data_IF_301323014521
#
_entry.id   IF_301323014521
#
_cell.length_a   1.000
_cell.length_b   1.000
_cell.length_c   1.000
_cell.angle_alpha   90.00
_cell.angle_beta   90.00
_cell.angle_gamma   90.00
#
_symmetry.space_group_name_H-M   'P 1'
#
loop_
_entity.id
_entity.type
_entity.pdbx_description
1 polymer ?
#
# COMPACT_ATOMS: atom_id res chain seq x y z
N UNK A 1 -12.54 26.37 -13.78
CA UNK A 1 -12.38 25.01 -14.66
C UNK A 1 -12.40 23.94 -14.82
N UNK A 2 -12.72 22.86 -14.76
CA UNK A 2 -12.69 21.36 -14.60
C UNK A 2 -12.00 20.69 -14.37
N UNK A 3 -11.50 19.78 -13.40
CA UNK A 3 -10.39 18.67 -12.91
C UNK A 3 -10.33 18.11 -14.44
N UNK A 4 -9.25 17.74 -14.47
CA UNK A 4 -9.05 16.95 -16.21
C UNK A 4 -9.30 15.57 -15.52
N UNK A 5 -10.08 14.67 -17.01
CA UNK A 5 -10.43 13.48 -16.63
C UNK A 5 -9.76 12.43 -15.79
N UNK A 6 -8.67 12.45 -15.82
CA UNK A 6 -7.57 11.81 -15.93
C UNK A 6 -7.18 11.61 -13.90
N UNK A 7 -7.15 13.27 -13.77
CA UNK A 7 -6.54 13.58 -12.09
C UNK A 7 -7.97 13.32 -11.16
N UNK A 8 -9.23 13.23 -11.90
CA UNK A 8 -10.15 12.42 -11.32
C UNK A 8 -10.70 10.87 -11.09
N UNK A 9 -9.94 10.61 -12.11
CA UNK A 9 -9.88 8.76 -12.20
C UNK A 9 -8.70 8.48 -11.26
N UNK A 10 -7.45 8.88 -10.97
CA UNK A 10 -6.55 8.70 -10.26
C UNK A 10 -7.00 9.38 -9.04
N UNK A 11 -7.77 10.12 -8.40
CA UNK A 11 -8.61 10.64 -6.93
C UNK A 11 -9.45 9.50 -6.42
N UNK A 12 -10.75 8.82 -7.78
CA UNK A 12 -11.67 7.86 -6.88
C UNK A 12 -10.43 6.42 -6.66
N UNK A 13 -9.52 6.04 -7.41
CA UNK A 13 -8.52 4.97 -7.27
C UNK A 13 -7.90 5.48 -5.57
N UNK A 14 -7.26 6.42 -5.66
CA UNK A 14 -6.93 6.89 -4.27
C UNK A 14 -7.81 6.89 -3.26
N UNK A 15 -8.82 7.23 -3.42
CA UNK A 15 -9.74 7.12 -2.03
C UNK A 15 -10.10 6.09 -1.57
N UNK A 16 -9.97 4.77 -2.60
CA UNK A 16 -10.82 4.00 -2.28
C UNK A 16 -8.84 2.75 -1.32
N UNK A 17 -8.28 2.78 -2.22
CA UNK A 17 -7.08 2.60 -2.16
C UNK A 17 -6.61 2.94 -0.11
N UNK A 18 -6.72 4.59 0.11
CA UNK A 18 -6.45 5.08 1.09
C UNK A 18 -7.77 4.63 2.06
N UNK A 19 -8.90 4.45 1.63
CA UNK A 19 -10.04 4.00 2.27
C UNK A 19 -9.66 2.49 3.30
N UNK A 20 -9.47 1.95 2.44
CA UNK A 20 -9.18 0.60 2.63
C UNK A 20 -8.07 0.45 3.31
N UNK A 21 -6.71 1.07 2.82
CA UNK A 21 -5.25 0.58 3.98
C UNK A 21 -5.33 1.75 4.64
N UNK A 22 -6.20 2.74 5.19
CA UNK A 22 -6.42 3.02 6.54
C UNK A 22 -7.18 2.41 7.39
N UNK A 23 -8.28 1.47 7.12
CA UNK A 23 -8.81 0.75 7.69
C UNK A 23 -7.92 -0.45 8.29
N UNK A 24 -7.24 -1.33 7.21
CA UNK A 24 -6.25 -2.20 7.22
C UNK A 24 -5.67 -1.56 8.53
N UNK A 25 -4.59 -0.56 8.27
CA UNK A 25 -3.85 0.13 9.17
C UNK A 25 -4.36 0.34 10.44
N UNK A 26 -5.38 0.82 10.75
CA UNK A 26 -6.16 1.10 11.92
C UNK A 26 -6.42 -0.54 13.06
N UNK A 27 -7.07 -1.48 11.98
CA UNK A 27 -7.36 -3.12 12.49
C UNK A 27 -5.61 -3.18 12.89
N UNK A 28 -5.13 -3.28 12.22
CA UNK A 28 -3.40 -3.48 13.07
C UNK A 28 -3.19 -3.24 14.39
N UNK A 29 -3.26 -1.69 14.13
CA UNK A 29 -3.37 -0.82 15.63
C UNK A 29 -4.17 -1.59 16.59
N UNK A 30 -5.11 -1.75 16.33
CA UNK A 30 -6.17 -2.37 17.37
C UNK A 30 -5.78 -3.44 17.95
N UNK A 31 -5.26 -4.50 16.78
CA UNK A 31 -4.86 -6.00 17.38
C UNK A 31 -3.21 -5.86 17.73
N UNK A 32 -2.45 -4.92 17.61
CA UNK A 32 -1.39 -4.51 18.66
C UNK A 32 -1.75 -4.24 19.69
N UNK A 33 -2.53 -3.12 20.00
CA UNK A 33 -3.08 -2.94 21.46
C UNK A 33 -3.64 -4.47 22.20
N UNK A 34 -4.66 -5.09 21.56
CA UNK A 34 -4.97 -5.91 22.35
C UNK A 34 -4.16 -6.89 22.96
N UNK A 35 -2.84 -7.25 22.17
CA UNK A 35 -1.63 -8.25 22.11
C UNK A 35 -0.86 -7.57 23.60
N UNK A 36 -1.31 -6.09 23.33
CA UNK A 36 -0.33 -5.86 24.36
C UNK A 36 -0.83 -5.57 25.97
N UNK A 37 -1.97 -5.62 25.98
CA UNK A 37 -3.80 -5.88 26.85
C UNK A 37 -3.17 -7.16 27.32
N UNK A 38 -3.06 -8.37 26.80
CA UNK A 38 -3.43 -9.53 26.59
C UNK A 38 -2.77 -10.37 25.86
N UNK A 39 -1.30 -11.23 26.80
CA UNK A 39 -0.10 -11.65 25.39
C UNK A 39 -0.80 -12.72 25.43
N UNK A 40 -2.07 -13.60 25.35
CA UNK A 40 -2.68 -14.38 25.22
C UNK A 40 -3.68 -14.01 24.01
N UNK A 41 -3.58 -12.65 23.57
CA UNK A 41 -4.81 -12.46 22.26
C UNK A 41 -4.62 -13.35 21.14
N UNK A 42 -5.90 -13.89 20.58
CA UNK A 42 -5.58 -14.09 19.39
C UNK A 42 -5.89 -13.08 18.22
N UNK A 43 -5.28 -13.44 17.47
CA UNK A 43 -5.65 -11.86 16.44
C UNK A 43 -6.63 -12.06 15.83
N UNK A 44 -7.28 -11.25 15.47
CA UNK A 44 -8.63 -11.74 14.39
C UNK A 44 -7.87 -12.59 12.83
N UNK A 45 -6.68 -12.24 12.33
CA UNK A 45 -6.62 -12.86 11.32
C UNK A 45 -5.42 -14.26 11.86
N UNK A 46 -5.47 -14.70 12.76
CA UNK A 46 -4.53 -16.14 13.00
C UNK A 46 -5.27 -17.30 12.82
N UNK A 47 -5.33 -17.20 11.78
CA UNK A 47 -5.89 -18.39 11.01
C UNK A 47 -5.33 -19.97 11.10
N UNK A 48 -4.07 -19.45 11.00
CA UNK A 48 -2.85 -21.12 10.56
C UNK A 48 -1.72 -20.06 11.05
N UNK A 49 -0.66 -21.32 11.58
CA UNK A 49 0.90 -20.83 11.49
C UNK A 49 1.84 -20.23 10.78
N UNK A 50 1.21 -20.04 9.26
CA UNK A 50 1.80 -19.13 8.31
C UNK A 50 1.41 -17.97 8.10
N UNK A 51 -0.49 -17.82 8.62
CA UNK A 51 -0.95 -17.00 8.32
C UNK A 51 -1.85 -16.26 9.98
N UNK A 52 -1.23 -15.52 10.07
CA UNK A 52 -0.95 -14.85 11.79
C UNK A 52 -0.30 -13.83 11.27
N UNK A 53 -1.20 -12.62 12.40
CA UNK A 53 -0.87 -11.22 12.32
C UNK A 53 -0.01 -11.47 14.10
N UNK A 54 -0.52 -12.13 14.86
CA UNK A 54 0.20 -12.37 16.10
C UNK A 54 1.62 -12.70 16.16
N UNK A 55 1.93 -12.94 15.06
CA UNK A 55 3.28 -13.55 14.96
C UNK A 55 4.21 -12.53 14.35
N UNK A 56 3.92 -12.33 13.32
CA UNK A 56 4.12 -10.77 12.92
C UNK A 56 4.04 -9.41 13.67
N UNK A 57 3.61 -9.22 14.69
CA UNK A 57 3.25 -8.28 15.39
C UNK A 57 4.14 -8.02 16.12
N UNK A 58 4.80 -9.64 17.08
CA UNK A 58 5.76 -9.68 18.05
C UNK A 58 6.68 -9.57 18.13
N UNK A 59 7.42 -9.46 16.02
CA UNK A 59 8.72 -9.57 16.18
C UNK A 59 8.96 -7.75 16.03
N UNK A 60 10.82 -7.30 16.29
CA UNK A 60 10.82 -6.18 16.09
C UNK A 60 10.85 -5.40 14.74
N UNK A 61 10.69 -5.99 13.87
CA UNK A 61 10.70 -5.67 12.52
C UNK A 61 9.10 -4.83 12.72
N UNK A 62 7.79 -4.94 13.50
CA UNK A 62 6.87 -4.37 13.93
C UNK A 62 6.79 -2.90 14.46
N UNK A 63 8.16 -2.56 14.66
CA UNK A 63 8.41 -1.18 15.54
C UNK A 63 10.12 -0.61 15.08
N UNK A 64 9.67 -0.52 13.95
CA UNK A 64 11.47 0.21 13.40
C UNK A 64 12.15 1.47 14.14
N UNK A 65 10.58 2.15 13.99
CA UNK A 65 11.24 3.73 14.47
C UNK A 65 10.83 3.94 15.75
N UNK A 66 10.73 2.73 16.71
CA UNK A 66 10.68 2.82 18.08
C UNK A 66 9.12 3.31 18.69
N UNK A 67 8.14 2.85 17.01
CA UNK A 67 6.69 2.90 17.87
C UNK A 67 6.13 1.94 16.50
N UNK A 68 5.25 1.66 16.71
CA UNK A 68 4.87 0.43 15.86
C UNK A 68 4.49 1.30 14.23
N UNK A 69 4.98 0.25 13.42
CA UNK A 69 4.68 1.04 11.71
C UNK A 69 3.78 0.88 11.37
N UNK A 70 1.99 0.39 11.95
CA UNK A 70 0.69 0.99 11.52
C UNK A 70 0.61 1.91 11.21
N UNK A 71 0.93 2.87 12.56
CA UNK A 71 0.72 4.33 13.20
C UNK A 71 1.30 4.93 11.42
N UNK A 72 2.45 4.54 10.62
CA UNK A 72 2.96 5.20 9.66
C UNK A 72 1.63 5.12 8.69
N UNK A 73 1.07 3.85 8.12
CA UNK A 73 -0.03 3.88 7.54
C UNK A 73 -1.13 4.60 7.94
N UNK A 74 -1.74 4.62 9.12
CA UNK A 74 -2.53 5.59 8.98
C UNK A 74 -2.32 7.06 8.68
N UNK A 75 -1.54 7.67 9.03
CA UNK A 75 -1.49 8.87 8.90
C UNK A 75 -0.72 9.26 7.31
N UNK A 76 -0.42 8.11 6.43
CA UNK A 76 0.11 8.39 5.21
C UNK A 76 -1.53 8.05 4.08
N UNK A 77 -2.09 6.99 4.99
CA UNK A 77 -3.36 6.59 3.94
C UNK A 77 -4.53 7.68 4.03
N UNK A 78 -4.25 8.63 5.62
CA UNK A 78 -5.04 9.79 5.67
C UNK A 78 -4.80 11.30 4.89
N UNK A 79 -2.99 11.16 4.79
CA UNK A 79 -2.87 12.15 4.33
C UNK A 79 -3.16 12.05 2.34
N UNK A 80 -2.96 11.08 1.91
CA UNK A 80 -3.85 10.69 0.43
C UNK A 80 -5.03 10.55 -0.18
N UNK A 81 -5.49 10.09 1.19
CA UNK A 81 -6.72 10.46 1.40
C UNK A 81 -7.42 12.12 1.23
N UNK A 82 -7.14 12.64 2.18
CA UNK A 82 -7.59 14.13 2.01
C UNK A 82 -7.15 14.70 0.78
N UNK A 83 -5.78 14.44 0.22
CA UNK A 83 -5.72 14.92 -1.24
C UNK A 83 -6.45 14.63 -2.16
N UNK A 84 -7.03 13.26 -2.60
CA UNK A 84 -7.52 12.28 -3.36
C UNK A 84 -9.21 13.00 -3.41
N UNK A 85 -9.70 13.76 -2.40
CA UNK A 85 -10.83 14.38 -2.09
C UNK A 85 -10.86 15.72 -1.87
N UNK A 86 -9.61 16.16 -1.74
CA UNK A 86 -9.08 17.46 -2.21
C UNK A 86 -9.26 18.03 -3.89
N UNK A 87 -8.88 16.59 -4.49
CA UNK A 87 -9.10 17.11 -6.12
C UNK A 87 -10.26 16.68 -6.63
N UNK A 88 -11.21 15.62 -5.70
CA UNK A 88 -12.42 15.51 -6.19
C UNK A 88 -13.49 16.92 -6.06
N UNK A 89 -13.09 17.63 -5.05
CA UNK A 89 -13.57 18.47 -4.92
C UNK A 89 -12.98 19.95 -5.98
N UNK A 90 -12.23 19.62 -6.81
CA UNK A 90 -11.44 20.63 -7.47
C UNK A 90 -10.46 21.21 -6.94
N UNK A 91 -10.15 20.76 -6.24
CA UNK A 91 -8.78 21.46 -6.06
C UNK A 91 -7.41 21.36 -6.64
N UNK A 92 -6.39 22.49 -6.92
CA UNK A 92 -5.34 21.99 -7.80
C UNK A 92 -4.29 22.20 -6.91
N UNK A 93 -3.28 21.07 -6.83
CA UNK A 93 -2.32 21.21 -6.36
C UNK A 93 -0.66 21.75 -7.68
N UNK A 94 -0.37 22.22 -6.26
CA UNK A 94 1.44 22.43 -7.52
C UNK A 94 1.92 21.34 -7.35
N UNK A 95 2.66 21.79 -8.58
CA UNK A 95 3.58 20.35 -9.15
C UNK A 95 4.61 19.74 -8.16
N UNK A 96 5.26 20.71 -7.26
CA UNK A 96 5.90 20.40 -6.02
C UNK A 96 5.62 19.47 -5.64
N UNK A 97 3.86 19.75 -4.75
CA UNK A 97 3.26 19.22 -3.58
C UNK A 97 3.37 17.53 -4.76
N UNK A 98 2.75 17.62 -5.70
CA UNK A 98 2.44 16.23 -6.56
C UNK A 98 4.05 15.15 -6.53
N UNK A 99 5.03 15.84 -6.80
CA UNK A 99 6.35 15.45 -6.49
C UNK A 99 6.62 14.73 -5.00
N UNK A 100 6.33 15.31 -3.79
CA UNK A 100 6.29 15.11 -2.70
C UNK A 100 5.11 13.74 -2.47
N UNK A 101 4.08 14.07 -2.87
CA UNK A 101 3.32 12.96 -2.80
C UNK A 101 3.35 11.72 -3.72
N UNK A 102 4.20 11.58 -4.48
CA UNK A 102 5.19 10.73 -5.40
C UNK A 102 6.24 10.49 -4.98
N UNK A 103 6.73 11.24 -4.25
CA UNK A 103 8.25 10.49 -3.23
C UNK A 103 7.69 9.54 -2.07
N UNK A 104 6.38 10.42 -1.26
CA UNK A 104 6.14 9.47 -0.34
C UNK A 104 5.24 8.12 -0.62
N UNK A 105 4.86 8.43 -1.51
CA UNK A 105 4.00 6.96 -2.48
C UNK A 105 5.52 5.79 -2.19
N UNK A 106 6.76 6.26 -3.08
CA UNK A 106 7.60 5.64 -3.36
C UNK A 106 8.19 5.06 -2.30
N UNK A 107 8.14 5.82 -1.37
CA UNK A 107 8.98 5.88 -0.18
C UNK A 107 8.40 4.05 0.68
N UNK A 108 6.71 4.63 0.67
CA UNK A 108 5.84 3.53 1.12
C UNK A 108 6.04 2.42 0.26
N UNK A 109 6.34 2.88 -0.32
CA UNK A 109 6.36 1.01 -1.41
C UNK A 109 7.46 0.79 -1.31
N UNK A 110 8.45 1.01 -1.00
CA UNK A 110 9.92 0.15 -0.65
C UNK A 110 9.92 -0.33 0.63
N UNK A 111 9.13 0.50 1.77
CA UNK A 111 9.22 0.06 2.98
C UNK A 111 8.50 -1.05 3.50
N UNK A 112 7.07 -0.69 2.69
CA UNK A 112 6.34 -2.53 2.71
C UNK A 112 7.42 -3.32 1.83
N UNK A 113 7.51 -3.34 0.56
CA UNK A 113 8.34 -4.33 -0.15
C UNK A 113 9.55 -4.95 0.91
N UNK A 114 9.49 -3.68 1.60
CA UNK A 114 10.74 -4.31 3.09
C UNK A 114 10.16 -5.19 3.81
N UNK A 115 9.41 -4.95 4.54
CA UNK A 115 8.61 -5.10 5.49
C UNK A 115 7.68 -6.44 4.88
N UNK A 116 7.43 -6.67 3.51
CA UNK A 116 6.64 -8.13 3.08
C UNK A 116 8.33 -9.24 2.68
N UNK A 117 9.28 -8.73 2.66
CA UNK A 117 10.86 -9.73 2.64
C UNK A 117 10.88 -10.01 3.94
N UNK A 118 11.06 -9.01 5.06
CA UNK A 118 11.01 -9.75 6.06
C UNK A 118 10.10 -10.84 6.65
N UNK A 119 8.49 -10.70 6.45
CA UNK A 119 6.95 -11.27 6.66
C UNK A 119 8.10 -12.84 6.57
N UNK A 120 8.40 -12.38 4.64
CA UNK A 120 8.16 -13.87 3.66
C UNK A 120 9.66 -14.57 4.60
N UNK A 121 10.89 -14.08 4.27
CA UNK A 121 12.06 -14.82 4.77
C UNK A 121 12.41 -14.88 5.64
N UNK A 122 12.26 -14.53 6.15
CA UNK A 122 13.47 -14.25 8.11
C UNK A 122 11.32 -14.96 9.35
N UNK A 123 10.63 -14.23 8.88
CA UNK A 123 9.93 -14.36 9.94
C UNK A 123 8.76 -15.99 9.59
N UNK A 124 8.38 -15.94 8.53
CA UNK A 124 7.82 -17.13 7.90
C UNK A 124 6.71 -17.67 8.08
N UNK A 125 5.91 -16.24 8.61
CA UNK A 125 4.37 -15.88 8.46
C UNK A 125 3.88 -14.25 8.19
N UNK A 126 2.61 -14.62 7.11
CA UNK A 126 1.93 -13.59 6.51
C UNK A 126 1.33 -12.98 7.54
N UNK A 127 0.91 -11.54 7.07
CA UNK A 127 -0.52 -10.96 8.07
C UNK A 127 -1.11 -10.55 7.28
N UNK A 128 -2.59 -11.25 6.65
CA UNK A 128 -4.04 -10.65 5.91
C UNK A 128 -3.84 -8.98 6.09
N UNK A 129 -4.39 -8.52 6.62
CA UNK A 129 -3.86 -7.10 7.04
C UNK A 129 -2.60 -5.98 6.11
N UNK A 130 -1.28 -6.80 6.15
CA UNK A 130 -0.45 -6.16 6.00
C UNK A 130 -0.46 -6.65 4.37
N UNK A 131 -0.77 -7.40 4.05
CA UNK A 131 -1.39 -8.09 2.63
C UNK A 131 -1.99 -6.72 1.88
N UNK A 132 -3.47 -6.61 2.28
CA UNK A 132 -4.26 -5.35 2.09
C UNK A 132 -3.41 -3.91 2.30
N UNK A 133 -2.21 -3.27 3.31
CA UNK A 133 -1.58 -2.63 2.87
C UNK A 133 -1.14 -2.48 1.75
N UNK A 134 0.00 -3.38 1.61
CA UNK A 134 0.96 -2.93 0.41
C UNK A 134 0.09 -3.13 -0.68
N UNK A 135 -0.81 -4.14 -0.66
CA UNK A 135 -1.34 -3.82 -2.12
C UNK A 135 -1.90 -2.82 -2.70
N UNK A 136 -2.60 -1.90 -1.38
CA UNK A 136 -3.15 -0.95 -1.79
C UNK A 136 -2.06 0.45 -1.91
N UNK A 137 -1.30 -0.03 -1.57
CA UNK A 137 0.70 0.96 -1.75
C UNK A 137 0.52 0.61 -3.45
N UNK A 138 0.72 -0.82 -3.74
CA UNK A 138 1.46 -0.97 -4.94
C UNK A 138 0.38 0.10 -6.03
N UNK A 139 -0.20 -0.17 -5.58
CA UNK A 139 -1.54 0.63 -6.80
C UNK A 139 -1.63 1.69 -6.91
N UNK A 140 -1.82 2.29 -5.64
CA UNK A 140 -1.23 4.13 -5.35
C UNK A 140 0.12 4.49 -6.30
N UNK A 141 1.45 3.62 -6.24
CA UNK A 141 2.04 3.88 -6.44
C UNK A 141 1.99 3.78 -7.98
N UNK A 142 1.72 2.90 -8.52
CA UNK A 142 1.62 2.42 -10.34
C UNK A 142 0.71 3.36 -11.02
N UNK A 143 -0.60 4.27 -10.36
CA UNK A 143 -1.12 5.21 -10.65
C UNK A 143 -1.14 6.26 -10.18
N UNK A 144 0.00 7.02 -9.39
CA UNK A 144 0.60 8.07 -9.38
C UNK A 144 1.62 8.20 -10.23
N UNK A 145 2.28 7.25 -10.02
CA UNK A 145 3.77 7.13 -11.69
C UNK A 145 2.79 7.61 -12.91
N UNK A 146 1.34 7.16 -12.99
CA UNK A 146 1.13 7.03 -14.63
C UNK A 146 0.82 8.56 -14.83
N UNK A 147 0.33 9.22 -13.29
CA UNK A 147 -0.22 10.72 -13.45
C UNK A 147 0.92 11.03 -13.55
N UNK A 148 1.98 11.29 -13.22
CA UNK A 148 3.24 11.67 -12.60
C UNK A 148 3.81 11.89 -14.82
N UNK A 149 3.92 10.83 -15.35
CA UNK A 149 4.01 10.84 -16.74
C UNK A 149 3.31 11.48 -18.12
N UNK A 150 1.73 11.39 -17.00
CA UNK A 150 0.98 12.43 -17.96
C UNK A 150 1.20 13.82 -18.02
N UNK A 151 1.53 13.96 -16.76
CA UNK A 151 1.94 15.86 -16.56
C UNK A 151 3.52 15.92 -16.88
N UNK A 152 4.10 15.12 -17.65
CA UNK A 152 5.23 15.15 -18.32
C UNK A 152 6.48 15.46 -17.02
N UNK A 153 6.06 15.41 -15.84
CA UNK A 153 6.99 15.19 -14.93
C UNK A 153 8.22 14.27 -14.60
N UNK A 154 7.84 12.99 -15.50
CA UNK A 154 8.92 12.18 -15.11
C UNK A 154 9.39 11.56 -16.70
N UNK A 155 9.40 12.13 -17.65
CA UNK A 155 9.82 11.84 -18.60
C UNK A 155 8.74 12.48 -19.48
N UNK A 156 8.99 12.47 -21.25
CA UNK A 156 8.50 12.82 -22.38
C UNK A 156 7.44 12.32 -22.26
N UNK A 157 5.69 13.18 -22.55
CA UNK A 157 5.04 12.70 -22.92
C UNK A 157 4.29 12.69 -24.05
N UNK A 158 4.19 10.90 -24.56
CA UNK A 158 3.91 11.20 -26.05
C UNK A 158 2.44 11.41 -25.76
N UNK A 159 2.64 12.90 -26.53
CA UNK A 159 1.27 13.73 -26.52
C UNK A 159 0.08 12.38 -27.43
N UNK A 160 -1.07 12.55 -26.83
CA UNK A 160 -2.26 11.26 -27.39
C UNK A 160 -2.15 9.83 -27.19
N UNK A 161 -1.74 9.90 -26.22
CA UNK A 161 -1.66 7.97 -25.09
C UNK A 161 -2.40 8.29 -24.01
N UNK A 162 -3.42 8.96 -23.73
CA UNK A 162 -4.00 8.97 -22.27
C UNK A 162 -4.51 7.53 -21.74
N UNK A 163 -5.25 6.46 -22.67
CA UNK A 163 -5.17 5.06 -22.89
C UNK A 163 -4.64 4.50 -22.29
N UNK A 164 -3.38 4.14 -23.14
CA UNK A 164 -2.02 3.66 -22.91
C UNK A 164 -1.24 3.81 -21.32
N UNK A 165 -1.59 4.90 -21.20
CA UNK A 165 -0.69 5.33 -19.35
C UNK A 165 -1.61 4.41 -18.39
N UNK A 166 -3.17 4.39 -18.62
CA UNK A 166 -3.06 3.95 -17.63
C UNK A 166 -3.58 2.25 -17.60
N UNK A 167 -3.66 1.74 -18.67
CA UNK A 167 -3.66 0.35 -18.98
C UNK A 167 -2.23 0.49 -18.61
N UNK A 168 -1.10 1.17 -18.55
CA UNK A 168 0.01 0.85 -18.60
C UNK A 168 0.20 0.40 -16.73
N UNK A 169 -0.28 1.51 -15.94
CA UNK A 169 -0.95 1.64 -14.51
C UNK A 169 -1.21 0.43 -13.86
N UNK A 170 -2.42 -0.40 -14.64
CA UNK A 170 -2.95 -1.21 -13.91
C UNK A 170 -1.98 -2.58 -14.44
N UNK A 171 -1.55 -2.47 -15.46
CA UNK A 171 -0.30 -3.91 -15.74
C UNK A 171 0.63 -4.02 -15.02
N UNK A 172 1.43 -2.86 -14.73
CA UNK A 172 2.50 -2.67 -13.80
C UNK A 172 1.87 -3.20 -12.20
N UNK A 173 0.74 -2.65 -11.60
CA UNK A 173 0.39 -2.72 -10.51
C UNK A 173 0.23 -4.47 -10.39
N UNK A 174 -0.64 -4.92 -11.59
CA UNK A 174 -0.95 -5.93 -10.96
C UNK A 174 0.46 -7.22 -11.43
N UNK A 175 1.19 -7.02 -12.55
CA UNK A 175 2.33 -7.68 -12.62
C UNK A 175 3.19 -7.84 -11.46
N UNK A 176 3.41 -6.53 -10.40
CA UNK A 176 3.75 -6.29 -9.04
C UNK A 176 3.38 -7.07 -8.42
N UNK A 177 2.01 -7.18 -8.41
CA UNK A 177 1.24 -8.13 -7.20
C UNK A 177 1.40 -9.44 -7.65
N UNK A 178 1.66 -9.51 -9.00
CA UNK A 178 0.96 -11.63 -9.48
C UNK A 178 2.70 -11.88 -8.97
N UNK A 179 3.73 -11.41 -9.02
CA UNK A 179 5.42 -12.10 -8.47
C UNK A 179 5.46 -11.57 -7.05
N UNK A 180 5.01 -10.57 -6.45
CA UNK A 180 5.07 -10.81 -4.69
C UNK A 180 3.56 -12.19 -4.30
N UNK A 181 2.91 -12.49 -4.84
CA UNK A 181 1.87 -13.36 -4.65
C UNK A 181 2.23 -14.67 -5.24
N UNK A 182 3.19 -14.13 -6.24
CA UNK A 182 3.92 -16.01 -7.04
C UNK A 182 5.07 -16.03 -5.85
N UNK A 183 5.68 -15.43 -5.51
CA UNK A 183 7.05 -15.92 -4.67
C UNK A 183 6.43 -16.77 -3.18
N UNK A 184 5.01 -15.50 -2.64
CA UNK A 184 4.53 -16.22 -1.39
C UNK A 184 3.83 -17.52 -1.61
N UNK A 185 3.48 -17.58 -2.81
CA UNK A 185 2.98 -18.54 -3.24
C UNK A 185 3.93 -20.51 -3.18
N UNK A 186 5.36 -19.78 -4.01
CA UNK A 186 6.43 -21.12 -4.16
C UNK A 186 7.16 -21.28 -3.06
N UNK A 187 7.24 -20.04 -2.09
CA UNK A 187 7.90 -20.35 -0.72
C UNK A 187 7.10 -20.96 0.44
N UNK A 188 5.20 -21.22 0.32
CA UNK A 188 4.69 -21.75 1.36
C UNK A 188 3.94 -22.69 0.48
N UNK A 189 4.41 -22.99 -0.26
CA UNK A 189 4.28 -24.00 -1.22
C UNK A 189 4.30 -25.77 -0.33
N UNK A 190 4.79 -25.60 0.12
CA UNK A 190 5.68 -27.15 0.95
C UNK A 190 4.49 -26.85 2.35
N UNK A 191 3.97 -26.03 2.41
CA UNK A 191 3.59 -26.09 3.98
C UNK A 191 1.55 -25.55 3.61
N UNK A 192 1.17 -25.63 2.23
CA UNK A 192 0.17 -25.38 1.35
C UNK A 192 -0.33 -26.72 1.43
N UNK A 193 0.45 -27.48 0.91
CA UNK A 193 0.15 -28.75 0.24
C UNK A 193 0.97 -29.85 1.03
N UNK A 194 2.16 -29.80 1.55
CA UNK A 194 2.22 -30.70 2.04
C UNK A 194 1.39 -30.78 3.65
#
# INVERSE_FOLDING_TARGET
MPVPRADRAWAWLAVVCSVVGFAASAVLVAERLAIFQDAGHRSSCDFNSWLSCGTVMRTPQAELFGFPNPFIGIVAYAVVLAVAVGVLAGARYARWYWVLLWLGTAAGSVFTLWLWWQTTFHINALCLYCMIVWCAQTLLLAHTTARMRQAGILGSSPRGMDSGLSAWAWFSGIAALVVVFGVIAVRFATVIFG
#
